data_IF_535441068979
#
_entry.id   IF_535441068979
#
_cell.length_a   1.000
_cell.length_b   1.000
_cell.length_c   1.000
_cell.angle_alpha   90.00
_cell.angle_beta   90.00
_cell.angle_gamma   90.00
#
_symmetry.space_group_name_H-M   'P 1'
#
loop_
_entity.id
_entity.type
_entity.pdbx_description
1 polymer ?
#
# COMPACT_ATOMS: atom_id res chain seq x y z
N UNK A 1 20.13 5.91 -8.43
CA UNK A 1 19.52 6.46 -7.46
C UNK A 1 19.58 5.33 -6.18
N UNK A 2 19.75 6.15 -4.50
CA UNK A 2 19.42 5.33 -3.69
C UNK A 2 18.13 4.59 -3.59
N UNK A 3 17.93 3.86 -2.97
CA UNK A 3 16.51 3.45 -2.84
C UNK A 3 16.29 4.30 -1.14
N UNK A 4 15.38 5.21 -1.91
CA UNK A 4 14.61 6.01 -0.72
C UNK A 4 13.39 4.69 0.25
N UNK A 5 13.41 5.39 1.35
CA UNK A 5 12.63 4.81 2.49
C UNK A 5 10.88 5.44 2.13
N UNK A 6 10.32 4.13 2.36
CA UNK A 6 8.58 4.40 1.92
C UNK A 6 8.09 3.33 2.68
N UNK A 7 6.88 4.22 3.09
CA UNK A 7 6.14 3.28 4.04
C UNK A 7 4.90 3.10 3.43
N UNK A 8 4.57 1.82 2.76
CA UNK A 8 3.10 1.20 1.91
C UNK A 8 1.80 1.07 3.12
N UNK A 9 0.57 1.29 3.16
CA UNK A 9 -0.32 1.26 3.32
C UNK A 9 -1.79 1.05 2.82
N UNK A 10 -2.34 -0.30 2.99
CA UNK A 10 -3.64 -0.27 2.61
C UNK A 10 -4.43 -0.79 3.38
N UNK A 11 -5.95 0.09 2.86
CA UNK A 11 -7.20 0.53 3.84
C UNK A 11 -8.11 0.20 3.20
N UNK A 12 -8.94 -0.55 3.96
CA UNK A 12 -10.31 -1.16 3.30
C UNK A 12 -10.99 0.28 2.90
N UNK A 13 -12.40 -0.29 2.64
CA UNK A 13 -13.28 0.99 2.68
C UNK A 13 -14.35 1.59 3.27
N UNK A 14 -13.85 1.07 4.90
CA UNK A 14 -14.03 1.66 6.36
C UNK A 14 -12.68 2.24 6.87
N UNK A 15 -11.57 2.22 5.75
CA UNK A 15 -10.28 2.87 6.63
C UNK A 15 -9.92 1.81 7.55
N UNK A 16 -10.13 1.28 7.47
CA UNK A 16 -9.20 -0.02 8.41
C UNK A 16 -7.96 -0.47 7.78
N UNK A 17 -7.01 -0.37 8.74
CA UNK A 17 -5.22 -0.76 7.74
C UNK A 17 -5.68 -2.36 8.14
N UNK A 18 -5.27 -2.39 6.62
CA UNK A 18 -5.04 -4.21 6.84
C UNK A 18 -3.60 -4.69 5.95
N UNK A 19 -2.73 -3.43 6.18
CA UNK A 19 -1.50 -3.54 5.60
C UNK A 19 -0.67 -2.41 6.04
N UNK A 20 0.16 -2.49 6.77
CA UNK A 20 1.47 -1.82 7.05
C UNK A 20 2.83 -2.13 6.83
N UNK A 21 3.60 -1.95 5.85
CA UNK A 21 4.63 -2.18 5.23
C UNK A 21 6.03 -1.36 5.46
N UNK A 22 6.71 -0.91 5.67
CA UNK A 22 7.86 -0.40 5.70
C UNK A 22 8.43 -1.01 4.22
N UNK A 23 9.09 -0.65 3.16
CA UNK A 23 9.60 -0.64 2.13
C UNK A 23 10.97 0.16 1.46
N UNK A 24 11.63 -0.12 0.75
CA UNK A 24 12.73 0.51 0.39
C UNK A 24 12.09 0.91 -1.54
N UNK A 25 12.24 2.35 -1.82
CA UNK A 25 11.69 2.88 -3.41
C UNK A 25 12.33 1.95 -3.78
N UNK A 26 12.12 1.21 -4.77
CA UNK A 26 12.65 0.53 -6.28
C UNK A 26 12.46 -0.32 -6.12
N UNK A 27 12.13 -1.29 -5.08
CA UNK A 27 12.25 -3.00 -5.13
C UNK A 27 10.26 -3.60 -5.56
N UNK A 28 9.73 -4.44 -6.24
CA UNK A 28 8.89 -4.95 -6.73
C UNK A 28 8.42 -5.31 -4.24
N UNK A 29 7.44 -4.48 -4.07
CA UNK A 29 7.08 -5.18 -2.94
C UNK A 29 5.35 -6.11 -3.59
N UNK A 30 5.26 -7.84 -3.18
CA UNK A 30 4.37 -8.35 -3.35
C UNK A 30 2.89 -7.98 -1.81
N UNK A 31 2.37 -7.70 -2.18
CA UNK A 31 0.53 -7.22 -1.64
C UNK A 31 -0.05 -8.48 -1.51
N UNK A 32 0.33 -9.07 -0.20
CA UNK A 32 -0.26 -9.99 -0.35
C UNK A 32 -2.13 -10.06 0.11
N UNK A 33 -2.87 -9.87 -0.21
CA UNK A 33 -4.65 -9.79 0.08
C UNK A 33 -5.49 -11.22 0.25
N UNK A 34 -4.43 -11.77 0.46
CA UNK A 34 -5.66 -13.30 0.43
C UNK A 34 -6.47 -13.29 1.81
N UNK A 35 -7.84 -13.55 1.52
CA UNK A 35 -8.60 -13.39 2.81
C UNK A 35 -9.05 -12.34 2.67
N UNK A 36 -8.98 -11.06 2.20
CA UNK A 36 -9.65 -9.93 2.26
C UNK A 36 -11.19 -10.31 1.76
N UNK A 37 -12.06 -9.17 1.79
CA UNK A 37 -12.98 -9.26 1.36
C UNK A 37 -12.74 -8.07 0.26
N UNK A 38 -13.82 -9.03 -0.85
CA UNK A 38 -13.61 -8.07 -2.16
C UNK A 38 -14.70 -6.92 -1.88
N UNK A 39 -13.85 -6.13 -2.49
CA UNK A 39 -14.25 -4.45 -2.43
C UNK A 39 -13.09 -3.95 -2.84
N UNK A 40 -13.30 -2.51 -2.72
CA UNK A 40 -12.06 -1.35 -3.21
C UNK A 40 -11.46 -1.20 -1.71
N UNK A 41 -10.32 -1.27 -1.88
CA UNK A 41 -9.01 -0.56 -1.22
C UNK A 41 -8.84 0.14 -1.42
N UNK A 42 -7.79 1.25 -0.73
CA UNK A 42 -7.04 2.63 -0.87
C UNK A 42 -5.31 1.93 -0.50
N UNK A 43 -4.66 1.87 -1.63
CA UNK A 43 -3.19 1.54 -1.49
C UNK A 43 -2.31 3.48 -1.29
N UNK A 44 -2.12 3.51 -0.29
CA UNK A 44 -1.05 4.78 -0.29
C UNK A 44 0.58 4.47 0.20
N UNK A 45 1.29 5.44 -0.27
CA UNK A 45 2.76 5.26 -0.61
C UNK A 45 3.15 6.24 -0.46
N UNK A 46 3.60 6.12 1.08
CA UNK A 46 4.55 7.10 1.19
C UNK A 46 6.31 7.57 1.48
N UNK A 47 6.38 8.48 0.99
CA UNK A 47 8.03 8.90 1.03
C UNK A 47 8.23 10.08 1.40
N UNK A 48 9.59 10.33 1.55
CA UNK A 48 10.24 11.65 1.92
C UNK A 48 9.55 12.25 0.77
N UNK A 49 9.18 12.13 -0.16
CA UNK A 49 9.56 13.26 -1.61
C UNK A 49 7.66 13.91 -1.66
N UNK A 50 7.11 12.75 -0.83
CA UNK A 50 5.36 12.48 -0.65
C UNK A 50 4.40 11.27 -0.62
N UNK A 51 3.34 11.61 -1.05
CA UNK A 51 2.19 10.79 -0.78
C UNK A 51 1.57 10.19 -2.23
N UNK A 52 1.72 9.08 -2.59
CA UNK A 52 1.18 8.42 -3.83
C UNK A 52 -0.30 7.65 -3.02
N UNK A 53 -0.96 7.93 -4.17
CA UNK A 53 -2.44 7.01 -3.49
C UNK A 53 -3.02 6.50 -4.47
N UNK A 54 -3.09 4.89 -4.73
CA UNK A 54 -4.16 4.29 -5.77
C UNK A 54 -5.36 3.06 -5.20
N UNK A 55 -6.00 3.24 -5.64
CA UNK A 55 -7.11 2.65 -5.47
C UNK A 55 -6.83 1.23 -5.86
N UNK A 56 -7.51 -0.07 -5.34
CA UNK A 56 -7.18 -1.64 -5.48
C UNK A 56 -8.17 -1.77 -5.63
N UNK A 57 -8.85 -2.69 -6.18
CA UNK A 57 -10.35 -3.12 -7.04
C UNK A 57 -9.83 -5.54 -5.76
N UNK A 58 -10.24 -5.74 -5.04
CA UNK A 58 -10.02 -7.20 -4.66
C UNK A 58 -11.73 -7.66 -4.91
N UNK A 59 -11.27 -8.92 -6.14
CA UNK A 59 -12.58 -9.52 -6.45
C UNK A 59 -12.67 -11.17 -5.80
#
# INVERSE_FOLDING_TARGET
MPAAPATVRVVDALGRPVLEVAATGGADLPLHLRGQVPGVYLLSVETAAGVARQALVVQ
#
